data_IF_108177974157
#
_entry.id   IF_108177974157
#
_cell.length_a   1.000
_cell.length_b   1.000
_cell.length_c   1.000
_cell.angle_alpha   90.00
_cell.angle_beta   90.00
_cell.angle_gamma   90.00
#
_symmetry.space_group_name_H-M   'P 1'
#
loop_
_entity.id
_entity.type
_entity.pdbx_description
1 polymer ?
#
# COMPACT_ATOMS: atom_id res chain seq x y z
N UNK A 1 -20.17 -4.38 3.67
CA UNK A 1 -20.23 -3.79 2.46
C UNK A 1 -18.49 -2.57 2.31
N UNK A 2 -17.74 -3.22 1.38
CA UNK A 2 -16.49 -2.36 1.65
C UNK A 2 -16.96 -1.77 0.30
N UNK A 3 -16.56 -0.05 0.14
CA UNK A 3 -16.67 0.79 -1.34
C UNK A 3 -15.70 0.02 -2.38
N UNK A 4 -15.68 0.17 -3.58
CA UNK A 4 -15.25 0.06 -4.56
C UNK A 4 -14.38 0.79 -4.74
N UNK A 5 -13.07 0.28 -5.64
CA UNK A 5 -12.46 1.61 -5.77
C UNK A 5 -13.33 2.72 -6.87
N UNK A 6 -14.22 1.66 -7.78
CA UNK A 6 -14.28 3.19 -8.40
C UNK A 6 -15.33 4.41 -8.02
N UNK A 7 -16.40 3.87 -6.88
CA UNK A 7 -16.74 4.52 -6.03
C UNK A 7 -15.71 5.61 -5.01
N UNK A 8 -14.71 4.84 -5.01
CA UNK A 8 -13.68 5.74 -3.83
C UNK A 8 -13.32 6.77 -4.89
N UNK A 9 -13.15 6.61 -6.12
CA UNK A 9 -11.83 7.56 -7.17
C UNK A 9 -13.97 8.84 -7.29
N UNK A 10 -15.39 8.72 -7.31
CA UNK A 10 -15.82 8.95 -7.59
C UNK A 10 -16.14 10.33 -6.73
N UNK A 11 -16.29 9.40 -5.06
CA UNK A 11 -16.24 10.48 -4.11
C UNK A 11 -15.00 11.39 -4.08
N UNK A 12 -14.15 11.04 -4.34
CA UNK A 12 -12.89 12.05 -4.24
C UNK A 12 -12.66 12.88 -4.96
N UNK A 13 -13.05 13.11 -6.52
CA UNK A 13 -13.49 13.93 -7.62
C UNK A 13 -14.50 14.69 -7.04
N UNK A 14 -16.20 14.32 -6.45
CA UNK A 14 -16.73 15.04 -6.23
C UNK A 14 -16.54 16.23 -4.92
N UNK A 15 -15.42 15.38 -4.21
CA UNK A 15 -14.76 16.32 -2.80
C UNK A 15 -14.20 17.36 -3.22
N UNK A 16 -13.40 17.08 -4.29
CA UNK A 16 -12.33 18.16 -5.19
C UNK A 16 -13.11 19.13 -5.76
N UNK A 17 -13.88 19.16 -6.44
CA UNK A 17 -15.50 19.76 -6.83
C UNK A 17 -15.73 20.67 -6.20
N UNK A 18 -15.99 20.07 -5.23
CA UNK A 18 -17.07 21.29 -4.01
C UNK A 18 -15.41 21.88 -3.27
N UNK A 19 -14.67 21.48 -2.64
CA UNK A 19 -13.19 22.27 -2.76
C UNK A 19 -13.08 23.17 -3.41
N UNK A 20 -13.07 23.48 -4.79
CA UNK A 20 -13.06 24.36 -5.44
C UNK A 20 -11.75 23.74 -6.40
N UNK A 21 -10.88 21.83 -6.14
CA UNK A 21 -9.94 21.45 -6.70
C UNK A 21 -9.80 20.95 -7.39
N UNK A 22 -8.97 20.72 -8.34
CA UNK A 22 -9.05 19.95 -9.49
C UNK A 22 -8.16 18.42 -9.25
N UNK A 23 -9.31 17.64 -9.58
CA UNK A 23 -8.70 16.11 -9.18
C UNK A 23 -7.33 16.09 -10.02
N UNK A 24 -6.65 14.91 -9.30
CA UNK A 24 -4.90 14.96 -9.89
C UNK A 24 -4.90 13.91 -10.77
N UNK A 25 -4.19 13.94 -11.85
CA UNK A 25 -4.22 12.95 -12.39
C UNK A 25 -2.72 12.26 -12.38
N UNK A 26 -2.05 12.76 -11.16
CA UNK A 26 -0.64 11.45 -11.23
C UNK A 26 -1.02 11.63 -9.66
N UNK A 27 -0.41 10.07 -8.87
CA UNK A 27 -0.12 9.97 -7.70
C UNK A 27 0.87 11.01 -7.12
N UNK A 28 2.09 11.79 -7.62
CA UNK A 28 2.64 12.64 -6.73
C UNK A 28 1.73 13.78 -6.73
N UNK A 29 1.11 14.50 -7.70
CA UNK A 29 0.30 15.68 -7.42
C UNK A 29 -1.09 15.28 -6.30
N UNK A 30 -1.57 14.35 -6.48
CA UNK A 30 -2.35 13.59 -5.00
C UNK A 30 -1.81 13.77 -3.97
N UNK A 31 -1.07 13.32 -3.71
CA UNK A 31 0.04 13.35 -2.62
C UNK A 31 0.20 14.56 -2.22
N UNK A 32 0.71 15.54 -3.06
CA UNK A 32 1.26 17.34 -2.76
C UNK A 32 -0.35 17.46 -2.27
N UNK A 33 -1.58 16.88 -3.03
CA UNK A 33 -2.72 17.97 -2.16
C UNK A 33 -3.12 17.62 -1.24
N UNK A 34 -3.24 16.49 -0.98
CA UNK A 34 -3.89 15.67 -0.02
C UNK A 34 -3.03 15.98 1.65
N UNK A 35 -1.30 16.46 1.23
CA UNK A 35 -0.65 16.82 2.62
C UNK A 35 -1.04 18.69 2.20
N UNK A 36 -1.05 19.31 1.78
CA UNK A 36 -1.91 20.98 1.40
C UNK A 36 -3.18 20.69 1.90
N UNK A 37 -3.99 19.85 1.78
CA UNK A 37 -5.18 19.80 2.52
C UNK A 37 -5.30 19.66 4.10
N UNK A 38 -4.36 18.34 4.42
CA UNK A 38 -3.98 18.07 5.54
C UNK A 38 -3.59 19.05 6.62
N UNK A 39 -2.70 20.34 6.35
CA UNK A 39 -2.06 21.08 7.05
C UNK A 39 -3.39 22.06 6.93
N UNK A 40 -3.81 22.52 6.05
CA UNK A 40 -4.51 23.40 5.82
C UNK A 40 -6.17 23.27 7.13
N UNK A 41 -6.07 21.78 7.59
CA UNK A 41 -7.45 21.02 8.03
C UNK A 41 -6.52 21.25 9.68
N UNK A 42 -5.24 21.16 9.47
CA UNK A 42 -4.64 21.21 11.08
C UNK A 42 -4.49 19.97 11.78
N UNK A 43 -4.36 19.14 10.43
CA UNK A 43 -4.51 17.39 10.54
C UNK A 43 -3.48 16.90 11.02
N UNK A 44 -2.93 16.18 12.29
CA UNK A 44 -1.73 16.02 13.36
C UNK A 44 -0.79 15.16 12.68
N UNK A 45 -0.93 14.71 11.67
CA UNK A 45 -0.09 13.61 10.86
C UNK A 45 1.81 14.50 9.86
N UNK A 46 2.64 14.06 10.05
CA UNK A 46 3.50 14.44 9.66
C UNK A 46 3.45 15.05 8.11
N UNK A 47 4.46 15.83 8.06
CA UNK A 47 5.16 15.99 6.49
C UNK A 47 5.40 14.45 5.66
N UNK A 48 5.06 14.66 4.20
CA UNK A 48 5.28 13.11 3.64
C UNK A 48 7.01 13.31 3.87
N UNK A 49 7.84 13.83 3.92
CA UNK A 49 9.13 14.15 3.79
C UNK A 49 9.88 13.75 5.01
N UNK A 50 8.95 13.66 6.39
CA UNK A 50 9.40 13.64 7.51
C UNK A 50 9.22 11.96 8.03
N UNK A 51 8.18 11.60 7.16
CA UNK A 51 7.55 9.90 7.37
C UNK A 51 8.81 9.18 7.04
N UNK A 52 9.71 8.18 8.31
CA UNK A 52 10.48 7.14 7.82
C UNK A 52 9.91 6.40 6.78
N UNK A 53 10.91 5.81 5.87
CA UNK A 53 10.63 4.87 4.84
C UNK A 53 10.80 3.55 5.91
N UNK A 54 9.14 2.89 5.07
CA UNK A 54 9.55 1.55 6.21
C UNK A 54 10.60 0.73 5.88
N UNK A 55 10.97 -0.38 6.58
CA UNK A 55 11.69 -1.21 5.62
C UNK A 55 10.97 -2.24 5.12
N UNK A 56 11.54 -2.37 4.00
CA UNK A 56 11.00 -3.36 2.44
C UNK A 56 10.63 -4.77 3.15
N UNK A 57 9.08 -4.83 3.52
CA UNK A 57 8.43 -5.93 4.12
C UNK A 57 8.82 -7.44 3.42
N UNK A 58 9.77 -7.71 4.56
CA UNK A 58 10.26 -9.06 3.84
C UNK A 58 8.79 -10.05 3.73
N UNK A 59 8.54 -10.30 1.90
CA UNK A 59 8.04 -11.45 1.74
C UNK A 59 7.20 -12.29 2.58
N UNK A 60 6.64 -12.36 3.45
CA UNK A 60 6.13 -13.23 4.19
C UNK A 60 5.96 -14.42 3.62
N UNK A 61 7.16 -15.38 3.66
CA UNK A 61 7.72 -16.60 2.97
C UNK A 61 6.33 -17.34 1.70
N UNK A 62 7.35 -16.75 0.72
CA UNK A 62 6.89 -17.49 -0.85
C UNK A 62 8.22 -18.96 -0.31
N UNK A 63 8.27 -19.82 0.77
CA UNK A 63 8.28 -20.64 0.89
C UNK A 63 7.60 -22.24 1.48
N UNK A 64 6.22 -21.99 1.05
CA UNK A 64 5.37 -23.07 1.61
C UNK A 64 5.86 -24.54 -0.16
N UNK A 65 6.59 -24.28 -0.59
CA UNK A 65 6.70 -24.72 -1.81
C UNK A 65 8.56 -25.40 -1.46
N UNK A 66 9.17 -24.92 -0.93
CA UNK A 66 10.61 -24.77 -0.39
C UNK A 66 10.58 -25.39 0.69
N UNK A 67 9.68 -25.61 1.38
CA UNK A 67 9.82 -26.24 3.14
C UNK A 67 9.45 -27.71 2.54
N UNK A 68 8.28 -27.85 1.57
CA UNK A 68 7.63 -29.14 1.10
C UNK A 68 8.93 -29.77 0.11
N UNK A 69 9.81 -29.33 -0.91
CA UNK A 69 10.57 -29.56 -1.45
C UNK A 69 11.77 -30.40 -0.58
N UNK A 70 11.95 -29.37 0.32
CA UNK A 70 13.18 -29.85 1.33
C UNK A 70 12.67 -31.34 2.31
N UNK A 71 11.04 -31.33 2.55
CA UNK A 71 10.67 -32.35 3.38
C UNK A 71 11.05 -33.62 2.65
N UNK A 72 10.56 -33.80 1.26
CA UNK A 72 10.66 -34.77 0.25
C UNK A 72 12.15 -35.11 -0.37
N UNK A 73 12.86 -34.26 0.06
CA UNK A 73 14.37 -34.13 -0.67
C UNK A 73 14.70 -35.17 1.01
N UNK A 74 14.80 -34.62 2.47
CA UNK A 74 15.11 -35.83 3.24
C UNK A 74 14.11 -37.16 3.99
N UNK A 75 12.80 -37.12 3.01
CA UNK A 75 12.46 -38.22 2.91
C UNK A 75 13.29 -39.53 1.94
N UNK A 76 13.79 -38.55 1.00
CA UNK A 76 14.44 -39.72 -0.10
C UNK A 76 15.65 -40.23 0.20
N UNK A 77 16.24 -38.77 0.61
CA UNK A 77 18.04 -39.26 1.47
C UNK A 77 17.71 -40.01 2.33
N UNK A 78 16.50 -40.32 3.14
CA UNK A 78 16.35 -41.69 3.86
C UNK A 78 16.27 -43.19 3.48
N UNK A 79 15.50 -42.83 2.11
CA UNK A 79 15.21 -44.13 1.92
C UNK A 79 16.07 -44.54 0.85
N UNK A 80 17.03 -44.14 0.29
CA UNK A 80 18.17 -44.14 -0.13
C UNK A 80 19.22 -44.87 0.41
N UNK A 81 19.27 -44.72 1.81
CA UNK A 81 20.61 -44.85 2.90
C UNK A 81 20.21 -46.70 3.20
#
# INVERSE_FOLDING_TARGET
MRPTVRQIYALAAALCEKAGEEFPKTREAASELIERLRIENGHPAPRLEDIPIPPPRRRRGRGGADKLARRIAAEVARELR
#
